data_IF_315369299503
#
_entry.id   IF_315369299503
#
_cell.length_a   1.000
_cell.length_b   1.000
_cell.length_c   1.000
_cell.angle_alpha   90.00
_cell.angle_beta   90.00
_cell.angle_gamma   90.00
#
_symmetry.space_group_name_H-M   'P 1'
#
loop_
_entity.id
_entity.type
_entity.pdbx_description
1 polymer ?
#
# COMPACT_ATOMS: atom_id res chain seq x y z
N UNK A 1 -24.23 17.25 0.40
CA UNK A 1 -23.58 17.33 -0.85
C UNK A 1 -22.61 18.48 -0.60
N UNK A 2 -21.66 19.14 -0.47
CA UNK A 2 -20.92 20.30 0.02
C UNK A 2 -20.77 21.04 -1.63
N UNK A 3 -21.14 21.56 -1.41
CA UNK A 3 -20.58 23.06 -2.29
C UNK A 3 -19.54 23.45 -2.27
N UNK A 4 -18.49 24.30 -3.10
CA UNK A 4 -17.60 24.86 -3.29
C UNK A 4 -17.33 25.53 -1.22
N UNK A 5 -15.80 25.07 -0.97
CA UNK A 5 -16.52 25.40 0.57
C UNK A 5 -14.90 25.74 0.76
N UNK A 6 -14.61 26.86 1.65
CA UNK A 6 -13.24 27.24 2.94
C UNK A 6 -13.61 27.21 4.09
N UNK A 7 -12.92 26.29 5.00
CA UNK A 7 -13.40 26.13 6.36
C UNK A 7 -11.81 26.23 6.99
N UNK A 8 -11.63 27.68 7.71
CA UNK A 8 -10.45 28.07 8.56
C UNK A 8 -10.00 26.89 10.12
N UNK A 9 -11.08 26.04 10.23
CA UNK A 9 -10.96 24.81 11.21
C UNK A 9 -11.33 23.38 11.00
N UNK A 10 -11.46 22.78 12.14
CA UNK A 10 -12.08 21.72 12.28
C UNK A 10 -13.15 21.05 11.09
N UNK A 11 -13.64 20.62 10.02
CA UNK A 11 -14.76 20.16 9.55
C UNK A 11 -15.55 19.08 10.42
N UNK A 12 -16.26 18.65 10.50
CA UNK A 12 -17.09 17.74 11.16
C UNK A 12 -18.63 17.62 10.12
N UNK A 13 -18.73 16.14 9.49
CA UNK A 13 -19.89 15.98 8.27
C UNK A 13 -20.26 14.67 8.90
N UNK A 14 -21.89 14.86 8.98
CA UNK A 14 -22.45 13.12 9.02
C UNK A 14 -23.72 13.30 8.94
N UNK A 15 -23.78 11.86 7.85
CA UNK A 15 -24.94 11.65 7.12
C UNK A 15 -25.64 10.37 7.50
N UNK A 16 -26.87 10.13 8.69
CA UNK A 16 -27.80 9.38 8.32
C UNK A 16 -28.76 8.62 7.32
N UNK A 17 -28.26 9.54 6.29
CA UNK A 17 -29.31 9.16 5.49
C UNK A 17 -28.30 9.01 3.66
N UNK A 18 -27.89 8.78 2.87
CA UNK A 18 -27.50 9.02 1.70
C UNK A 18 -25.93 9.15 1.79
N UNK A 19 -25.76 9.87 0.24
CA UNK A 19 -24.31 9.52 0.36
C UNK A 19 -23.75 11.14 0.69
N UNK A 20 -22.40 11.10 1.64
CA UNK A 20 -22.33 12.44 1.35
C UNK A 20 -21.04 12.30 -0.17
N UNK A 21 -21.28 13.68 -0.64
CA UNK A 21 -20.68 13.80 -1.84
C UNK A 21 -20.39 15.19 -1.85
N UNK A 22 -19.84 15.88 -3.16
CA UNK A 22 -19.30 16.99 -3.53
C UNK A 22 -19.77 17.30 -4.76
N UNK A 23 -19.90 19.13 -5.03
CA UNK A 23 -20.04 19.39 -6.39
C UNK A 23 -19.31 20.61 -6.81
N UNK A 24 -18.44 20.85 -5.95
CA UNK A 24 -16.81 22.07 -5.66
C UNK A 24 -15.90 21.96 -4.31
N UNK A 25 -15.11 22.38 -4.99
CA UNK A 25 -13.39 22.16 -4.09
C UNK A 25 -13.64 22.44 -2.50
N UNK A 26 -13.15 21.63 -1.67
CA UNK A 26 -13.03 21.91 -0.31
C UNK A 26 -11.58 22.84 0.23
N UNK A 27 -11.59 23.04 0.65
CA UNK A 27 -9.92 24.34 1.31
C UNK A 27 -10.34 24.24 2.94
N UNK A 28 -10.05 23.00 3.29
CA UNK A 28 -10.25 23.20 5.25
C UNK A 28 -8.63 22.62 5.70
N UNK A 29 -8.69 23.52 6.58
CA UNK A 29 -6.97 23.96 7.53
C UNK A 29 -7.36 22.87 8.78
N UNK A 30 -8.38 22.57 9.30
CA UNK A 30 -8.26 21.31 10.67
C UNK A 30 -8.93 20.46 10.30
N UNK A 31 -8.91 19.13 10.95
CA UNK A 31 -8.90 17.82 10.78
C UNK A 31 -10.51 17.65 10.04
N UNK A 32 -10.85 16.91 9.28
CA UNK A 32 -11.76 16.31 8.91
C UNK A 32 -12.21 15.31 9.49
N UNK A 33 -13.33 15.30 9.94
CA UNK A 33 -14.07 14.10 10.36
C UNK A 33 -15.41 13.65 9.76
N UNK A 34 -15.58 12.65 9.43
CA UNK A 34 -16.91 12.03 7.91
C UNK A 34 -17.09 11.42 8.82
N UNK A 35 -18.52 10.97 8.77
CA UNK A 35 -19.45 9.65 9.07
C UNK A 35 -20.89 9.38 8.22
N UNK A 36 -21.01 8.31 7.17
CA UNK A 36 -22.00 8.53 6.17
C UNK A 36 -22.75 7.06 6.76
N UNK A 37 -22.57 6.43 8.21
CA UNK A 37 -23.10 5.31 8.43
C UNK A 37 -22.29 3.95 6.97
N UNK A 38 -23.29 3.17 7.48
CA UNK A 38 -22.06 1.58 6.75
C UNK A 38 -22.78 1.38 5.73
N UNK A 39 -24.06 2.03 5.36
CA UNK A 39 -24.94 1.87 3.85
C UNK A 39 -24.78 3.00 2.81
N UNK A 40 -23.84 3.79 3.40
CA UNK A 40 -23.72 5.18 2.30
C UNK A 40 -22.23 5.67 1.67
N UNK A 41 -22.08 6.04 0.42
CA UNK A 41 -20.60 6.24 0.07
C UNK A 41 -20.62 7.88 0.48
N UNK A 42 -19.04 7.77 0.85
CA UNK A 42 -17.83 9.27 1.04
C UNK A 42 -17.67 9.47 -0.56
N UNK A 43 -18.17 10.54 -1.30
CA UNK A 43 -17.43 10.92 -2.31
C UNK A 43 -16.90 12.36 -1.83
N UNK A 44 -15.31 12.67 -2.14
CA UNK A 44 -14.80 13.80 -2.46
C UNK A 44 -13.67 13.79 -3.09
N UNK A 45 -14.31 13.57 -4.14
CA UNK A 45 -13.64 13.54 -6.05
C UNK A 45 -12.83 14.64 -6.53
N UNK A 46 -13.20 15.58 -6.15
CA UNK A 46 -12.66 16.79 -6.69
C UNK A 46 -11.21 17.19 -6.51
N UNK A 47 -10.51 17.30 -7.52
CA UNK A 47 -9.06 17.21 -7.75
C UNK A 47 -8.31 18.75 -6.95
N UNK A 48 -9.16 19.68 -7.00
CA UNK A 48 -8.95 20.62 -6.14
C UNK A 48 -9.59 20.56 -4.71
N UNK A 49 -9.54 19.43 -3.95
CA UNK A 49 -9.56 20.09 -2.54
C UNK A 49 -7.91 19.60 -1.74
N UNK A 50 -8.19 20.13 -0.97
CA UNK A 50 -7.15 20.36 -0.34
C UNK A 50 -7.02 20.60 1.63
N UNK A 51 -7.59 19.52 2.02
CA UNK A 51 -7.49 18.84 3.42
C UNK A 51 -5.82 19.17 4.32
N UNK A 52 -5.29 20.15 4.50
CA UNK A 52 -4.34 20.24 5.00
C UNK A 52 -4.13 19.42 6.42
N UNK A 53 -4.72 19.18 6.98
CA UNK A 53 -4.73 18.30 8.51
C UNK A 53 -5.50 16.87 8.16
N UNK A 54 -5.38 16.15 8.88
CA UNK A 54 -6.12 14.35 8.67
C UNK A 54 -7.70 14.38 8.47
N UNK A 55 -7.61 13.26 7.60
CA UNK A 55 -9.24 13.18 7.00
C UNK A 55 -9.35 11.83 8.21
N UNK A 56 -10.20 11.67 8.71
CA UNK A 56 -10.92 10.79 9.28
C UNK A 56 -12.23 10.54 9.05
N UNK A 57 -12.52 9.05 8.47
CA UNK A 57 -13.93 8.37 8.31
C UNK A 57 -14.32 7.39 9.40
N UNK A 58 -15.24 7.89 10.57
CA UNK A 58 -15.91 7.06 10.99
C UNK A 58 -16.86 6.02 10.88
N UNK A 59 -17.27 6.13 9.78
CA UNK A 59 -18.17 5.13 9.19
C UNK A 59 -18.32 5.65 7.83
N UNK A 60 -18.26 4.83 6.78
CA UNK A 60 -18.61 4.54 5.22
C UNK A 60 -18.81 3.17 4.53
N UNK A 61 -19.69 2.95 3.60
CA UNK A 61 -19.16 1.99 2.64
C UNK A 61 -18.37 2.38 2.13
N UNK A 62 -18.34 2.53 0.25
CA UNK A 62 -17.03 2.97 -0.42
C UNK A 62 -16.91 4.41 0.04
N UNK A 63 -15.79 4.76 0.17
CA UNK A 63 -14.91 6.00 0.02
C UNK A 63 -14.13 6.49 -1.22
N UNK A 64 -14.11 7.81 -1.80
CA UNK A 64 -13.16 8.10 -2.48
C UNK A 64 -12.95 9.62 -2.47
N UNK A 65 -11.18 9.63 -1.80
CA UNK A 65 -10.55 11.09 -1.65
C UNK A 65 -9.71 11.75 -2.68
N UNK A 66 -10.11 12.76 -3.06
CA UNK A 66 -8.98 13.17 -3.99
C UNK A 66 -7.84 14.66 -2.97
N UNK A 67 -7.58 14.51 -2.58
CA UNK A 67 -6.75 15.82 -2.42
C UNK A 67 -5.39 16.43 -3.65
N UNK A 68 -5.47 17.49 -3.72
CA UNK A 68 -4.66 18.75 -4.89
C UNK A 68 -3.44 18.36 -3.98
N UNK A 69 -2.91 18.11 -2.73
CA UNK A 69 -1.72 18.30 -2.16
C UNK A 69 -1.27 16.59 -1.81
N UNK A 70 -0.60 16.60 -0.40
CA UNK A 70 -0.36 15.25 0.49
C UNK A 70 -1.98 15.29 0.98
N UNK A 71 -2.04 14.11 1.03
CA UNK A 71 -3.31 13.28 2.63
C UNK A 71 -2.73 12.85 3.38
N UNK A 72 -3.22 13.27 4.76
CA UNK A 72 -2.85 12.54 5.83
C UNK A 72 -4.35 11.85 6.19
N UNK A 73 -4.20 10.19 6.46
CA UNK A 73 -5.32 9.61 6.77
C UNK A 73 -4.93 9.78 7.98
N UNK A 74 -6.38 10.36 8.67
CA UNK A 74 -6.66 9.67 10.15
C UNK A 74 -6.83 8.65 10.93
N UNK A 75 -7.26 8.29 11.75
CA UNK A 75 -8.24 6.81 12.24
C UNK A 75 -9.48 6.40 11.48
N UNK A 76 -9.46 5.36 10.15
CA UNK A 76 -10.65 5.13 9.70
C UNK A 76 -11.33 4.06 9.46
N UNK A 77 -13.00 4.01 9.68
CA UNK A 77 -13.27 2.68 9.58
C UNK A 77 -14.06 2.68 8.00
N UNK A 78 -14.03 1.93 7.30
CA UNK A 78 -14.55 1.88 6.00
C UNK A 78 -15.21 0.47 5.33
N UNK A 79 -16.33 -0.38 5.81
CA UNK A 79 -16.92 -1.12 5.46
C UNK A 79 -16.93 -1.76 4.12
N UNK A 80 -16.32 -0.40 3.34
CA UNK A 80 -16.34 -0.94 1.59
C UNK A 80 -15.00 -0.76 1.16
N UNK A 81 -14.72 -0.23 -0.11
CA UNK A 81 -13.39 0.09 -0.98
C UNK A 81 -13.15 1.45 -0.33
N UNK A 82 -11.96 1.79 -0.28
CA UNK A 82 -11.52 3.24 0.03
C UNK A 82 -10.38 3.27 -1.34
N UNK A 83 -11.14 4.48 -1.86
CA UNK A 83 -10.09 5.22 -3.05
C UNK A 83 -9.14 6.47 -2.51
N UNK A 84 -7.97 6.45 -2.72
CA UNK A 84 -7.00 7.99 -2.07
C UNK A 84 -5.84 8.12 -3.10
N UNK A 85 -6.26 9.48 -3.77
CA UNK A 85 -5.52 9.67 -4.46
C UNK A 85 -5.13 11.19 -4.10
N UNK A 86 -3.54 11.25 -3.94
CA UNK A 86 -2.96 12.43 -3.62
C UNK A 86 -2.11 12.68 -5.13
N UNK A 87 -2.75 14.19 -5.55
CA UNK A 87 -2.45 14.70 -6.92
C UNK A 87 -0.47 15.29 -6.57
N UNK A 88 -0.57 15.89 -6.00
CA UNK A 88 1.07 16.68 -6.20
C UNK A 88 1.91 16.22 -4.50
N UNK A 89 1.23 15.73 -3.55
CA UNK A 89 1.68 14.98 -2.50
C UNK A 89 1.97 13.44 -1.91
N UNK A 90 2.49 13.21 -1.02
CA UNK A 90 2.92 11.98 -0.44
C UNK A 90 0.91 11.36 0.33
N UNK A 91 0.81 10.02 0.15
CA UNK A 91 -0.54 9.82 1.28
C UNK A 91 0.42 8.79 2.70
N UNK A 92 0.13 9.89 3.10
CA UNK A 92 0.62 9.27 5.24
C UNK A 92 -0.26 8.96 5.71
N UNK A 93 -0.37 8.34 6.89
CA UNK A 93 -1.51 8.23 7.96
C UNK A 93 -0.75 8.74 9.28
N UNK A 94 -1.80 9.02 10.14
CA UNK A 94 -1.76 9.59 11.51
C UNK A 94 -2.68 8.60 12.32
N UNK A 95 -3.63 7.47 12.34
CA UNK A 95 -4.47 6.51 12.77
C UNK A 95 -4.61 5.36 12.49
N UNK A 96 -5.16 4.41 12.65
CA UNK A 96 -5.18 3.12 12.12
C UNK A 96 -6.06 3.12 11.45
N UNK A 97 -6.03 2.46 10.22
CA UNK A 97 -6.70 1.83 8.79
C UNK A 97 -7.53 0.97 8.95
N UNK A 98 -8.91 0.65 9.49
CA UNK A 98 -9.75 -0.26 9.34
C UNK A 98 -10.77 -0.42 7.93
N UNK A 99 -10.38 -1.40 6.92
CA UNK A 99 -10.78 -1.22 5.14
C UNK A 99 -11.35 -2.66 5.24
N UNK A 100 -12.51 -2.81 5.22
CA UNK A 100 -12.79 -3.90 4.64
C UNK A 100 -13.10 -4.46 2.90
N UNK A 101 -12.96 -3.68 1.93
CA UNK A 101 -13.20 -3.76 0.71
C UNK A 101 -11.46 -3.29 0.31
N UNK A 102 -11.61 -3.45 -1.18
CA UNK A 102 -10.59 -3.01 -1.59
C UNK A 102 -9.48 -1.74 -1.27
N UNK A 103 -8.42 -1.60 -1.32
CA UNK A 103 -7.60 -0.11 -0.63
C UNK A 103 -7.06 0.22 -2.12
N UNK A 104 -6.96 1.40 -2.61
CA UNK A 104 -6.58 1.75 -4.13
C UNK A 104 -6.05 2.80 -3.73
N UNK A 105 -4.46 3.06 -3.52
CA UNK A 105 -3.70 3.95 -3.36
C UNK A 105 -2.96 5.13 -4.75
N UNK A 106 -2.78 6.14 -5.10
CA UNK A 106 -2.42 6.64 -5.89
C UNK A 106 -1.76 8.24 -5.50
N UNK A 107 -0.57 7.92 -5.78
CA UNK A 107 0.21 9.44 -6.03
C UNK A 107 0.72 10.03 -7.60
N UNK A 108 0.30 11.20 -7.65
CA UNK A 108 0.55 11.62 -9.06
C UNK A 108 1.55 11.80 -9.55
N UNK A 109 2.11 12.53 -8.34
CA UNK A 109 3.79 13.47 -8.60
C UNK A 109 4.64 12.74 -8.55
N UNK A 110 5.64 13.10 -9.41
CA UNK A 110 7.04 12.48 -8.91
C UNK A 110 7.69 12.19 -8.12
N UNK A 111 8.35 10.97 -7.63
CA UNK A 111 8.97 10.86 -6.36
C UNK A 111 8.09 10.54 -4.87
N UNK A 112 6.63 11.05 -5.28
CA UNK A 112 5.41 11.09 -4.49
C UNK A 112 5.02 9.41 -3.74
N UNK A 113 5.44 9.75 -2.40
CA UNK A 113 5.74 8.65 -1.67
C UNK A 113 4.12 7.98 -0.96
N UNK A 114 3.88 6.89 -0.80
CA UNK A 114 3.06 6.32 -0.09
C UNK A 114 3.59 5.57 1.69
N UNK A 115 3.10 6.07 2.47
CA UNK A 115 3.61 6.06 4.38
C UNK A 115 2.50 5.71 4.73
N UNK A 116 1.71 4.16 5.17
CA UNK A 116 1.16 3.76 6.10
C UNK A 116 1.39 2.52 6.93
N UNK A 117 2.87 2.98 7.14
CA UNK A 117 3.09 1.76 8.26
C UNK A 117 3.54 3.04 9.65
N UNK A 118 3.56 3.91 10.00
CA UNK A 118 3.45 5.10 11.55
C UNK A 118 2.69 4.18 12.41
N UNK A 119 1.75 3.54 11.74
CA UNK A 119 0.73 3.05 12.72
C UNK A 119 0.89 1.78 12.11
N UNK A 120 0.74 0.53 13.56
CA UNK A 120 1.16 -0.78 12.95
C UNK A 120 -0.26 -1.47 13.50
N UNK A 121 -1.40 -1.07 13.80
CA UNK A 121 -2.38 -1.81 14.03
C UNK A 121 -3.62 -1.16 12.70
N UNK A 122 -3.31 -1.08 11.34
CA UNK A 122 -4.05 -1.36 10.45
C UNK A 122 -4.77 -2.59 10.36
N UNK A 123 -6.22 -2.68 9.40
CA UNK A 123 -6.63 -4.15 8.96
C UNK A 123 -7.18 -3.46 7.83
N UNK A 124 -6.44 -4.34 7.04
CA UNK A 124 -6.66 -4.37 5.64
C UNK A 124 -7.04 -5.80 5.36
N UNK A 125 -8.57 -6.11 5.14
CA UNK A 125 -9.21 -7.74 4.56
C UNK A 125 -8.88 -7.98 3.45
N UNK A 126 -8.90 -7.14 2.00
CA UNK A 126 -8.75 -7.10 1.09
C UNK A 126 -7.62 -6.77 0.13
N UNK A 127 -7.34 -6.71 -1.21
CA UNK A 127 -6.08 -6.24 -2.32
C UNK A 127 -6.11 -4.72 -1.93
N UNK A 128 -4.31 -4.54 -2.02
CA UNK A 128 -4.27 -3.07 -2.03
C UNK A 128 -4.08 -3.25 -3.65
N UNK A 129 -4.30 -1.54 -4.49
CA UNK A 129 -3.60 -1.41 -5.57
C UNK A 129 -3.20 -0.11 -5.11
N UNK A 130 -1.77 -0.34 -6.06
CA UNK A 130 -1.13 0.66 -5.40
C UNK A 130 -0.21 1.32 -6.56
N UNK A 131 -0.59 2.74 -7.11
CA UNK A 131 0.28 3.51 -8.30
C UNK A 131 0.99 4.47 -7.51
N UNK A 132 2.36 4.82 -7.71
CA UNK A 132 2.93 5.83 -7.46
C UNK A 132 3.27 6.03 -8.76
N UNK A 133 4.50 7.60 -8.67
CA UNK A 133 4.89 7.52 -10.37
C UNK A 133 6.22 8.68 -9.76
N UNK A 134 6.94 7.83 -10.52
CA UNK A 134 8.37 8.59 -10.74
C UNK A 134 9.05 8.81 -11.94
N UNK A 135 8.21 8.63 -13.16
CA UNK A 135 8.64 8.57 -14.63
C UNK A 135 9.70 9.20 -15.35
N UNK A 136 10.52 9.26 -14.27
CA UNK A 136 11.54 10.88 -15.59
C UNK A 136 13.06 10.03 -14.36
N UNK A 137 13.94 9.17 -15.25
CA UNK A 137 15.40 8.82 -15.36
C UNK A 137 16.11 9.89 -14.91
N UNK A 138 15.51 11.50 -14.75
CA UNK A 138 16.42 12.96 -14.93
C UNK A 138 17.23 12.59 -13.83
N UNK A 139 17.28 12.06 -12.59
CA UNK A 139 18.16 11.61 -11.33
C UNK A 139 18.41 10.67 -10.74
N UNK A 140 18.06 9.14 -11.80
CA UNK A 140 18.62 8.37 -11.62
C UNK A 140 17.73 7.42 -10.09
N UNK A 141 17.06 7.83 -9.21
CA UNK A 141 16.93 7.45 -8.00
C UNK A 141 15.03 7.46 -8.10
N UNK A 142 14.72 6.07 -7.64
CA UNK A 142 13.58 5.18 -7.76
C UNK A 142 13.10 5.92 -6.01
N UNK A 143 12.53 6.80 -6.26
CA UNK A 143 11.95 7.89 -5.14
C UNK A 143 10.62 8.02 -4.59
N UNK A 144 9.95 7.27 -5.21
CA UNK A 144 7.94 7.19 -5.50
C UNK A 144 8.12 6.16 -4.14
N UNK A 145 8.80 5.43 -3.28
CA UNK A 145 8.40 4.51 -2.23
C UNK A 145 7.27 4.42 -1.54
N UNK A 146 6.74 3.18 -1.46
CA UNK A 146 5.73 2.49 -1.00
C UNK A 146 5.89 1.83 0.39
N UNK A 147 5.70 2.28 1.82
CA UNK A 147 5.99 1.22 3.19
C UNK A 147 4.06 1.13 3.60
N UNK A 148 3.98 0.07 3.69
CA UNK A 148 2.25 -0.78 4.47
C UNK A 148 3.21 -1.30 5.49
N UNK A 149 2.33 -1.39 6.55
CA UNK A 149 1.80 -2.13 7.44
C UNK A 149 0.29 -3.06 7.82
N UNK A 150 0.72 -3.99 7.63
CA UNK A 150 -0.73 -4.75 7.78
C UNK A 150 -1.52 -4.96 9.13
N UNK A 151 -0.88 -4.48 10.07
CA UNK A 151 -0.89 -4.96 11.49
C UNK A 151 -1.08 -6.41 11.80
N UNK A 152 -2.31 -6.98 12.11
CA UNK A 152 -2.50 -7.84 12.32
C UNK A 152 -3.03 -9.27 10.66
N UNK A 153 -3.23 -8.44 10.12
CA UNK A 153 -4.07 -8.67 9.01
C UNK A 153 -3.44 -9.06 8.01
N UNK A 154 -3.59 -10.35 7.02
CA UNK A 154 -2.76 -10.71 5.76
C UNK A 154 -2.70 -9.01 4.53
N UNK A 155 -1.46 -8.98 4.52
CA UNK A 155 -1.50 -7.78 3.05
C UNK A 155 -1.66 -9.26 1.61
N UNK A 156 -2.61 -8.50 1.26
CA UNK A 156 -2.86 -8.86 -0.44
C UNK A 156 -2.25 -7.69 -1.14
N UNK A 157 -1.58 -7.97 -2.21
CA UNK A 157 -1.14 -6.78 -2.96
C UNK A 157 -2.04 -7.33 -4.40
N UNK A 158 -2.71 -6.59 -5.30
CA UNK A 158 -2.82 -6.63 -6.66
C UNK A 158 -2.24 -6.21 -7.34
N UNK A 159 -2.71 -5.67 -8.71
CA UNK A 159 -2.16 -5.61 -10.07
C UNK A 159 -1.62 -3.86 -8.99
N UNK A 160 -0.43 -3.72 -9.22
CA UNK A 160 0.47 -2.55 -8.88
C UNK A 160 1.10 -1.77 -9.58
N UNK A 161 1.53 -0.80 -9.35
CA UNK A 161 3.12 0.05 -10.24
C UNK A 161 3.57 0.83 -8.94
N UNK A 162 5.00 0.48 -9.03
CA UNK A 162 5.66 1.05 -7.71
C UNK A 162 7.10 1.56 -8.67
N UNK A 163 7.19 2.31 -8.57
CA UNK A 163 8.36 3.77 -9.50
C UNK A 163 9.47 3.37 -8.38
N UNK A 164 9.14 3.59 -7.36
CA UNK A 164 10.53 3.13 -5.59
C UNK A 164 10.44 2.12 -5.26
N UNK A 165 10.47 1.82 -4.11
CA UNK A 165 10.75 0.75 -3.27
C UNK A 165 9.70 0.38 -2.95
N UNK A 166 9.50 -1.19 -2.38
CA UNK A 166 8.52 -1.41 -1.88
C UNK A 166 8.44 -2.40 -0.59
N UNK A 167 8.05 -1.46 0.53
CA UNK A 167 8.35 -2.42 1.97
C UNK A 167 7.19 -3.03 2.55
N UNK A 168 6.76 -3.89 2.89
CA UNK A 168 5.66 -4.85 3.45
C UNK A 168 5.62 -5.60 5.02
N UNK A 169 4.83 -4.92 5.49
CA UNK A 169 5.00 -5.54 7.25
C UNK A 169 3.78 -5.85 7.56
N UNK A 170 3.60 -7.15 8.22
CA UNK A 170 2.19 -7.91 8.66
C UNK A 170 2.34 -9.29 9.61
N UNK A 171 1.68 -8.89 10.49
CA UNK A 171 1.37 -10.17 11.15
C UNK A 171 0.75 -11.08 10.95
N UNK A 172 -0.26 -11.05 9.57
CA UNK A 172 -0.63 -11.90 8.54
C UNK A 172 0.43 -12.46 7.26
N UNK A 173 -0.33 -13.07 6.58
CA UNK A 173 0.90 -13.22 5.72
C UNK A 173 0.76 -12.06 4.61
N UNK A 174 1.93 -11.95 3.67
CA UNK A 174 2.07 -11.28 2.59
C UNK A 174 1.46 -12.47 1.35
N UNK A 175 0.67 -11.79 0.54
CA UNK A 175 0.33 -12.40 -0.78
C UNK A 175 0.25 -11.36 -2.06
N UNK A 176 0.59 -11.48 -3.13
CA UNK A 176 0.04 -11.23 -4.22
C UNK A 176 -1.20 -11.99 -4.87
N UNK A 177 -2.25 -11.60 -5.90
CA UNK A 177 -3.36 -11.79 -6.02
C UNK A 177 -2.71 -12.70 -7.49
N UNK A 178 -3.49 -14.13 -7.44
CA UNK A 178 -3.42 -14.58 -9.04
C UNK A 178 -3.02 -14.01 -10.08
N UNK A 179 -2.84 -14.02 -11.32
CA UNK A 179 -2.46 -13.40 -12.31
C UNK A 179 -2.87 -11.73 -11.87
N UNK A 180 -2.30 -11.20 -11.47
CA UNK A 180 -1.96 -9.51 -11.06
C UNK A 180 -0.36 -9.06 -11.58
N UNK A 181 0.02 -8.29 -11.55
CA UNK A 181 1.59 -7.95 -11.90
C UNK A 181 1.78 -6.99 -10.58
N UNK A 182 2.79 -7.31 -9.63
CA UNK A 182 3.41 -6.25 -8.90
C UNK A 182 4.45 -5.64 -9.50
N UNK A 183 4.36 -4.85 -10.21
CA UNK A 183 5.97 -3.90 -10.42
C UNK A 183 6.14 -3.06 -9.55
N UNK A 184 7.40 -3.16 -9.34
CA UNK A 184 8.42 -2.54 -8.52
C UNK A 184 10.32 -2.79 -9.16
N UNK A 185 10.03 -0.94 -9.00
CA UNK A 185 11.51 -0.30 -10.30
C UNK A 185 12.36 -0.36 -8.95
N UNK A 186 11.92 -0.07 -7.89
CA UNK A 186 12.95 -0.15 -6.35
C UNK A 186 13.30 -1.49 -6.18
N UNK A 187 13.86 -2.17 -4.73
CA UNK A 187 14.05 -3.01 -4.12
C UNK A 187 12.19 -3.38 -3.30
N UNK A 188 12.55 -5.12 -3.64
CA UNK A 188 10.87 -5.35 -2.59
C UNK A 188 11.46 -5.77 -1.05
N UNK A 189 10.87 -5.13 0.30
CA UNK A 189 11.08 -5.89 1.19
C UNK A 189 9.62 -6.50 2.10
N UNK A 190 10.02 -7.60 2.18
CA UNK A 190 8.83 -8.34 2.68
C UNK A 190 9.31 -8.95 4.35
N UNK A 191 7.96 -8.87 5.09
CA UNK A 191 8.51 -9.27 6.36
C UNK A 191 7.44 -9.35 7.01
N UNK A 192 7.39 -10.77 7.77
CA UNK A 192 6.06 -11.18 8.90
C UNK A 192 6.79 -10.97 10.58
N UNK A 193 5.90 -10.96 10.79
CA UNK A 193 6.04 -10.46 12.19
C UNK A 193 5.45 -10.98 13.49
N UNK A 194 4.86 -12.09 12.87
CA UNK A 194 3.69 -12.82 14.10
C UNK A 194 3.28 -14.10 12.88
N UNK A 195 3.57 -15.15 14.38
CA UNK A 195 3.17 -16.58 13.88
C UNK A 195 4.56 -17.31 13.11
N UNK A 196 3.93 -18.45 12.27
CA UNK A 196 4.64 -18.69 10.73
C UNK A 196 4.23 -18.25 9.99
N UNK A 197 3.86 -17.33 9.57
CA UNK A 197 2.69 -16.39 8.60
C UNK A 197 3.97 -16.47 7.36
N UNK A 198 3.20 -16.74 6.42
CA UNK A 198 3.56 -17.26 4.80
C UNK A 198 3.79 -15.70 3.85
N UNK A 199 5.02 -15.37 3.42
CA UNK A 199 5.44 -14.87 2.34
C UNK A 199 5.39 -15.30 0.96
N UNK A 200 4.32 -15.24 0.17
CA UNK A 200 3.87 -15.90 -1.11
C UNK A 200 3.38 -14.77 -2.55
N UNK A 201 4.66 -14.15 -2.98
CA UNK A 201 4.58 -13.58 -4.01
C UNK A 201 4.93 -13.97 -4.89
N UNK A 202 3.93 -14.33 -5.96
CA UNK A 202 4.15 -15.52 -7.16
C UNK A 202 3.72 -14.97 -8.65
N UNK A 203 3.39 -13.41 -8.82
CA UNK A 203 3.73 -12.77 -9.75
C UNK A 203 4.33 -10.99 -9.89
N UNK A 204 5.14 -11.51 -9.95
CA UNK A 204 6.10 -10.25 -9.71
C UNK A 204 6.91 -9.39 -10.58
N UNK A 205 7.35 -8.10 -11.08
CA UNK A 205 8.09 -7.91 -12.17
C UNK A 205 8.85 -6.70 -11.19
N UNK A 206 9.86 -7.52 -10.45
CA UNK A 206 11.24 -6.51 -9.60
C UNK A 206 12.20 -6.24 -10.33
N UNK A 207 12.90 -5.11 -10.62
CA UNK A 207 13.43 -4.57 -10.96
C UNK A 207 15.05 -4.37 -10.21
N UNK A 208 14.64 -4.59 -8.82
CA UNK A 208 15.94 -4.36 -7.58
C UNK A 208 16.08 -5.35 -6.80
N UNK A 209 16.37 -5.27 -5.75
CA UNK A 209 16.75 -6.50 -4.77
C UNK A 209 15.58 -7.06 -3.93
N UNK A 210 15.72 -8.04 -3.14
CA UNK A 210 14.81 -8.96 -2.51
C UNK A 210 15.09 -8.98 -0.91
N UNK A 211 14.85 -8.57 0.20
CA UNK A 211 14.35 -8.31 1.39
C UNK A 211 13.80 -9.26 2.05
N UNK A 212 13.98 -11.02 2.16
CA UNK A 212 12.92 -11.60 2.54
C UNK A 212 12.77 -11.97 4.46
N UNK A 213 12.40 -11.61 5.29
CA UNK A 213 12.13 -11.97 6.52
C UNK A 213 10.92 -12.58 6.70
N UNK A 214 10.56 -13.77 7.10
CA UNK A 214 9.36 -14.63 7.60
C UNK A 214 9.62 -14.67 8.85
N UNK A 215 8.79 -14.20 10.00
CA UNK A 215 8.69 -14.34 11.15
C UNK A 215 8.72 -16.84 11.41
N UNK A 216 10.00 -16.60 12.19
CA UNK A 216 9.96 -17.98 12.89
C UNK A 216 10.23 -18.96 11.57
N UNK A 217 9.13 -19.95 11.68
CA UNK A 217 9.42 -21.09 10.04
C UNK A 217 8.54 -21.00 9.03
N UNK A 218 8.03 -19.66 8.97
CA UNK A 218 7.36 -19.07 7.89
C UNK A 218 7.99 -19.54 6.53
N UNK A 219 6.92 -19.77 5.27
CA UNK A 219 7.44 -20.17 4.57
C UNK A 219 7.89 -19.05 3.44
N UNK A 220 8.77 -18.91 2.67
CA UNK A 220 8.73 -17.96 1.24
C UNK A 220 8.79 -18.59 0.07
N UNK A 221 7.93 -18.32 -0.60
CA UNK A 221 8.01 -18.59 -2.38
C UNK A 221 7.71 -16.59 -2.87
N UNK A 222 9.06 -16.82 -4.09
CA UNK A 222 8.66 -15.48 -4.65
C UNK A 222 8.79 -16.33 -6.15
N UNK A 223 8.40 -15.73 -6.96
CA UNK A 223 8.40 -15.68 -8.56
C UNK A 223 8.50 -14.08 -8.79
N UNK A 224 10.06 -14.28 -9.61
CA UNK A 224 10.01 -12.92 -10.53
C UNK A 224 9.97 -13.35 -12.12
N UNK A 225 9.64 -12.21 -12.75
CA UNK A 225 10.01 -12.32 -14.13
C UNK A 225 10.92 -12.51 -14.96
N UNK A 226 12.15 -11.24 -14.16
CA UNK A 226 13.51 -11.68 -14.63
C UNK A 226 14.14 -11.94 -13.61
N UNK A 227 15.24 -11.38 -13.01
CA UNK A 227 16.70 -12.20 -12.39
C UNK A 227 15.62 -11.92 -10.74
N UNK A 228 16.56 -12.32 -9.90
CA UNK A 228 15.98 -12.60 -8.32
C UNK A 228 17.36 -12.69 -7.34
N UNK A 229 17.77 -11.30 -7.28
CA UNK A 229 19.25 -10.67 -6.82
C UNK A 229 18.29 -11.03 -4.86
N UNK A 230 18.88 -11.84 -4.48
CA UNK A 230 18.37 -12.19 -2.74
C UNK A 230 19.66 -10.88 -2.37
N UNK A 231 18.99 -9.90 -1.24
CA UNK A 231 19.97 -9.04 -0.73
C UNK A 231 19.44 -10.69 0.73
N UNK A 232 20.40 -9.37 2.08
CA UNK A 232 20.58 -10.20 3.40
C UNK A 232 19.17 -10.51 3.62
N UNK A 233 19.24 -11.76 4.05
CA UNK A 233 17.46 -12.22 4.22
C UNK A 233 17.83 -13.82 5.30
N UNK A 234 16.68 -13.87 6.31
CA UNK A 234 16.79 -14.97 6.70
C UNK A 234 15.68 -15.15 7.30
N UNK A 235 15.33 -16.28 6.76
CA UNK A 235 14.40 -17.32 6.51
C UNK A 235 14.34 -19.04 7.45
N UNK A 236 13.67 -18.72 8.23
CA UNK A 236 13.26 -19.97 8.88
C UNK A 236 12.51 -20.95 8.45
N UNK A 237 11.59 -21.08 7.86
CA UNK A 237 10.74 -22.00 7.02
C UNK A 237 11.92 -22.27 5.70
N UNK A 238 10.80 -23.15 4.62
CA UNK A 238 11.26 -23.11 3.23
C UNK A 238 11.08 -22.17 2.84
N UNK A 239 11.75 -21.75 1.82
CA UNK A 239 12.18 -21.04 0.57
C UNK A 239 11.97 -21.21 -1.24
N UNK A 240 11.50 -21.05 -1.63
CA UNK A 240 11.27 -21.26 -3.27
C UNK A 240 11.34 -19.89 -4.25
N UNK A 241 12.41 -19.41 -4.65
CA UNK A 241 12.53 -18.64 -5.24
C UNK A 241 12.94 -19.13 -6.70
N UNK A 242 11.95 -18.25 -7.54
CA UNK A 242 11.89 -18.49 -9.25
C UNK A 242 12.28 -17.46 -10.02
N UNK A 243 13.33 -17.05 -10.69
CA UNK A 243 13.25 -15.97 -11.31
C UNK A 243 13.15 -17.07 -12.95
N UNK A 244 12.21 -16.39 -13.75
CA UNK A 244 11.44 -16.64 -15.13
C UNK A 244 12.41 -16.49 -16.12
N UNK A 245 12.95 -15.54 -15.89
CA UNK A 245 14.47 -15.23 -16.97
C UNK A 245 14.87 -14.11 -16.05
N UNK A 246 16.61 -14.65 -16.44
CA UNK A 246 17.58 -13.79 -15.86
C UNK A 246 18.18 -15.46 -14.47
N UNK A 247 19.33 -14.88 -14.04
CA UNK A 247 19.87 -15.21 -12.84
C UNK A 247 19.49 -15.27 -11.62
N UNK A 248 19.58 -15.93 -10.72
CA UNK A 248 19.40 -15.60 -9.08
C UNK A 248 21.14 -15.33 -8.79
N UNK A 249 21.04 -14.60 -7.73
CA UNK A 249 21.81 -13.82 -7.46
C UNK A 249 21.61 -13.20 -5.69
N UNK A 250 23.11 -13.50 -4.98
CA UNK A 250 22.80 -12.97 -3.89
C UNK A 250 23.51 -11.94 -3.60
N UNK A 251 23.37 -10.73 -3.27
CA UNK A 251 23.80 -9.45 -3.01
C UNK A 251 24.47 -9.07 -1.36
N UNK A 252 23.80 -9.94 -0.35
CA UNK A 252 24.07 -10.27 0.84
C UNK A 252 23.84 -11.35 1.76
N UNK A 253 24.59 -11.40 2.93
CA UNK A 253 23.80 -12.57 3.54
C UNK A 253 23.09 -13.69 3.63
N UNK A 254 22.98 -14.77 3.02
CA UNK A 254 21.29 -15.64 3.08
C UNK A 254 21.50 -16.55 4.49
N UNK A 255 20.54 -16.55 5.31
CA UNK A 255 20.29 -17.42 6.37
C UNK A 255 19.10 -17.93 6.04
N UNK A 256 19.00 -19.23 5.20
CA UNK A 256 17.71 -20.19 5.26
C UNK A 256 18.30 -21.76 6.25
N UNK A 257 17.35 -21.93 6.68
CA UNK A 257 17.01 -22.75 8.01
C UNK A 257 16.01 -24.03 7.39
N UNK A 258 15.67 -23.57 6.67
CA UNK A 258 14.35 -24.92 5.92
C UNK A 258 14.96 -25.11 4.85
N UNK A 259 14.14 -26.17 3.21
CA UNK A 259 15.13 -26.57 2.66
C UNK A 259 14.77 -25.24 1.49
N UNK A 260 15.66 -24.76 0.54
CA UNK A 260 15.66 -24.10 -0.32
C UNK A 260 15.48 -24.93 -1.84
N UNK A 261 14.80 -24.50 -3.06
CA UNK A 261 14.84 -24.56 -4.04
C UNK A 261 14.71 -23.45 -4.68
N UNK A 262 15.34 -23.12 -5.63
CA UNK A 262 15.99 -22.60 -6.80
C UNK A 262 15.77 -22.64 -7.61
N UNK A 263 15.20 -21.62 -8.65
CA UNK A 263 14.73 -22.18 -10.27
C UNK A 263 14.97 -20.87 -10.99
N UNK A 264 15.57 -21.29 -12.07
CA UNK A 264 15.62 -20.18 -12.90
C UNK A 264 15.18 -21.11 -14.54
N UNK A 265 14.28 -20.23 -14.94
CA UNK A 265 13.74 -20.46 -16.52
C UNK A 265 14.27 -20.22 -17.48
N UNK A 266 15.53 -20.00 -17.30
CA UNK A 266 16.06 -18.85 -18.06
C UNK A 266 16.77 -20.40 -19.37
N UNK A 267 16.75 -20.10 -20.52
CA UNK A 267 17.29 -21.44 -21.61
C UNK A 267 18.84 -20.98 -21.71
#
# INVERSE_FOLDING_TARGET
NFAASTVGGALSATATTGNITQSGALAITGVTTIAADSGNNITLNNTSNNFQAAVRITSGNDVTLVDAGAIILGASTVSGALSVTATTGNITQSGALDIEGATTLVTAAQGATIDLSTVTTNAFTSQLLITTNDNEPADGTYAAHVKIDGGTTNLIIGTSTIDGDLTLLSGGTITDTDSSTVTVKGALSATTDAGSSLITLNDLEVDGSFTLAPNSAGAVTIVNDAGLDLAASTMGGTFSGTATTGDISDSGTLTITGAATFITTAA
#
